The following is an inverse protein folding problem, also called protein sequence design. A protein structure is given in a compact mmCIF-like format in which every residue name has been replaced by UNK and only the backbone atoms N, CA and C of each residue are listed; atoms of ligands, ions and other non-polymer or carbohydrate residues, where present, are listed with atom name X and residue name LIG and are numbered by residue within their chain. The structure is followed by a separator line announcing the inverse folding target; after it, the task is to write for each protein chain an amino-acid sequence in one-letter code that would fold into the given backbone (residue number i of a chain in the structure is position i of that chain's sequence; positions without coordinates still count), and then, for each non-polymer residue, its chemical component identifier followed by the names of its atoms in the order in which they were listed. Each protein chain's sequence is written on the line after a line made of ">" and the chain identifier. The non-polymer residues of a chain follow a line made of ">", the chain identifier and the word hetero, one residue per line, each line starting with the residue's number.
data_IF_174130688548
#
_entry.id   IF_174130688548
#
_cell.length_a   1.000
_cell.length_b   1.000
_cell.length_c   1.000
_cell.angle_alpha   90.00
_cell.angle_beta   90.00
_cell.angle_gamma   90.00
#
_symmetry.space_group_name_H-M   'P 1'
#
loop_
_entity.id
_entity.type
_entity.pdbx_description
1 polymer ?
#
# COMPACT_ATOMS: atom_id res chain seq x y z
N UNK A 1 9.64 23.28 16.37
CA UNK A 1 9.07 21.80 16.02
C UNK A 1 8.02 22.16 16.14
N UNK A 2 6.98 22.43 15.82
CA UNK A 2 5.45 22.27 15.97
C UNK A 2 4.70 20.48 15.56
N UNK A 3 3.42 20.21 16.42
CA UNK A 3 2.93 19.12 16.34
C UNK A 3 2.99 18.16 14.84
N UNK A 4 2.58 19.45 14.30
CA UNK A 4 2.17 19.29 12.85
C UNK A 4 3.97 19.36 11.81
N UNK A 5 5.17 19.86 11.99
CA UNK A 5 5.81 19.58 11.32
C UNK A 5 6.54 18.50 12.00
N UNK A 6 6.33 17.86 12.65
CA UNK A 6 6.76 16.80 13.56
C UNK A 6 5.99 15.69 12.78
N UNK A 7 4.59 15.38 12.88
CA UNK A 7 4.27 14.15 11.99
C UNK A 7 4.64 14.31 10.52
N UNK A 8 4.51 15.36 9.96
CA UNK A 8 4.88 15.76 8.67
C UNK A 8 6.55 15.31 8.26
N UNK A 9 7.33 15.00 9.30
CA UNK A 9 8.57 14.75 9.36
C UNK A 9 8.92 12.81 9.58
N UNK A 10 7.77 12.69 10.02
CA UNK A 10 7.62 10.81 10.51
C UNK A 10 7.00 10.41 8.86
N UNK A 11 6.10 10.97 8.59
CA UNK A 11 5.20 10.73 7.25
C UNK A 11 6.16 10.44 5.93
N UNK A 12 6.95 11.65 5.92
CA UNK A 12 8.28 11.81 5.12
C UNK A 12 9.51 10.61 5.53
N UNK A 13 9.47 9.86 6.29
CA UNK A 13 10.60 9.55 6.73
C UNK A 13 11.77 9.55 6.70
N UNK A 14 11.82 10.95 7.54
CA UNK A 14 13.01 11.97 7.99
C UNK A 14 12.88 11.87 9.25
N UNK A 15 11.81 11.61 10.04
CA UNK A 15 11.83 11.41 11.27
C UNK A 15 11.62 10.01 12.03
N UNK A 16 12.06 10.04 13.26
CA UNK A 16 11.21 9.26 14.53
C UNK A 16 10.11 9.59 14.89
N UNK A 17 9.41 7.50 14.32
CA UNK A 17 8.03 7.89 14.73
C UNK A 17 8.09 7.78 16.21
N UNK A 18 9.11 7.23 17.34
CA UNK A 18 8.70 6.88 18.10
C UNK A 18 9.17 8.50 19.35
N UNK A 19 9.66 9.22 18.72
CA UNK A 19 9.87 10.54 18.75
C UNK A 19 8.91 11.49 19.18
N UNK A 20 7.43 11.16 18.98
CA UNK A 20 6.13 12.18 18.95
C UNK A 20 5.53 11.44 20.17
N UNK A 21 4.86 12.39 20.33
CA UNK A 21 3.70 12.07 21.70
C UNK A 21 2.67 11.65 20.99
N UNK A 22 2.13 10.86 21.97
CA UNK A 22 0.40 10.13 21.80
C UNK A 22 -0.27 10.21 20.71
N UNK A 23 -0.75 11.73 20.54
CA UNK A 23 -1.18 12.45 19.82
C UNK A 23 -1.10 12.50 18.71
N UNK A 24 0.36 12.56 18.30
CA UNK A 24 0.65 12.81 16.94
C UNK A 24 0.77 11.04 16.50
N UNK A 25 1.89 10.55 17.30
CA UNK A 25 1.43 9.08 16.58
C UNK A 25 -0.01 8.50 16.33
N UNK A 26 -0.96 9.17 17.52
CA UNK A 26 -2.39 8.74 16.62
C UNK A 26 -2.79 8.96 15.29
N UNK A 27 -2.41 10.20 14.74
CA UNK A 27 -2.05 11.23 13.19
C UNK A 27 -1.70 10.16 12.60
N UNK A 28 -0.10 9.43 12.68
CA UNK A 28 0.52 9.47 12.14
C UNK A 28 0.14 7.74 11.92
N UNK A 29 -0.55 6.73 13.06
CA UNK A 29 -1.12 6.01 12.22
C UNK A 29 -2.64 5.26 11.29
N UNK A 30 -3.10 6.33 11.57
CA UNK A 30 -4.40 6.47 10.33
C UNK A 30 -3.95 6.78 9.26
N UNK A 31 -2.95 7.74 9.23
CA UNK A 31 -2.51 8.19 7.44
C UNK A 31 -1.60 7.28 6.90
N UNK A 32 -1.05 5.82 8.23
CA UNK A 32 -0.37 5.27 7.58
C UNK A 32 -1.74 3.92 6.80
N UNK A 33 -2.36 3.50 7.45
CA UNK A 33 -3.81 2.84 7.44
C UNK A 33 -4.59 3.46 6.08
N UNK A 34 -4.62 4.43 5.87
CA UNK A 34 -5.18 5.22 4.79
C UNK A 34 -3.95 4.72 3.79
N UNK A 35 -3.13 5.31 3.58
CA UNK A 35 -2.03 4.98 2.83
C UNK A 35 -2.03 3.80 2.09
N UNK A 36 -1.79 2.72 2.77
CA UNK A 36 -1.70 1.24 2.84
C UNK A 36 -3.00 0.82 1.82
N UNK A 37 -4.42 1.45 2.22
CA UNK A 37 -5.20 0.48 1.99
C UNK A 37 -5.46 1.38 0.26
N UNK A 38 -5.56 2.38 0.47
CA UNK A 38 -5.07 3.20 -0.87
C UNK A 38 -3.77 2.53 -1.81
N UNK A 39 -3.15 2.10 -1.39
CA UNK A 39 -1.82 0.96 -1.89
C UNK A 39 -2.62 -0.25 -2.30
N UNK A 40 -2.93 -0.72 -1.61
CA UNK A 40 -3.81 -2.17 -1.68
C UNK A 40 -4.99 -2.17 -3.07
N UNK A 41 -5.56 -1.39 -2.85
CA UNK A 41 -6.73 -1.02 -3.51
C UNK A 41 -6.41 -0.56 -5.29
N UNK A 42 -4.76 0.10 -4.99
CA UNK A 42 -4.24 0.09 -6.47
C UNK A 42 -3.58 -0.95 -7.09
N UNK A 43 -3.21 -1.94 -6.17
CA UNK A 43 -2.79 -2.99 -7.03
C UNK A 43 -3.42 -4.28 -7.36
N UNK A 44 -4.61 -3.83 -8.33
CA UNK A 44 -5.32 -4.47 -9.33
C UNK A 44 -4.54 -5.33 -10.69
N UNK A 45 -3.64 -5.86 -10.93
CA UNK A 45 -2.53 -6.32 -11.25
C UNK A 45 -3.59 -6.89 -12.35
N UNK A 46 -4.84 -7.70 -11.98
CA UNK A 46 -5.45 -8.84 -13.10
C UNK A 46 -6.19 -7.83 -13.77
N UNK A 47 -6.91 -6.63 -13.44
CA UNK A 47 -7.45 -5.46 -14.56
C UNK A 47 -6.69 -5.32 -15.18
N UNK A 48 -5.41 -4.40 -14.99
CA UNK A 48 -4.19 -4.10 -15.49
C UNK A 48 -3.64 -5.00 -16.46
N UNK A 49 -3.42 -6.15 -16.41
CA UNK A 49 -2.76 -7.13 -17.17
C UNK A 49 -3.75 -7.27 -18.32
N UNK A 50 -5.02 -7.50 -17.75
CA UNK A 50 -6.43 -7.65 -18.44
C UNK A 50 -6.57 -7.27 -19.69
N UNK A 51 -6.33 -5.45 -19.43
CA UNK A 51 -6.39 -4.58 -20.08
C UNK A 51 -5.34 -4.56 -21.07
N UNK A 52 -4.53 -4.46 -20.82
CA UNK A 52 -3.40 -4.86 -21.70
C UNK A 52 -3.52 -5.76 -22.61
N UNK A 53 -4.15 -7.29 -22.78
CA UNK A 53 -4.69 -8.26 -23.28
C UNK A 53 -3.20 -9.41 -23.50
N UNK A 54 -2.86 -9.57 -22.03
CA UNK A 54 -2.01 -10.28 -21.95
C UNK A 54 -2.16 -11.20 -20.76
N UNK A 55 -1.40 -12.67 -20.78
CA UNK A 55 -2.01 -13.25 -20.16
C UNK A 55 -0.91 -13.57 -19.10
N UNK A 56 -1.46 -13.79 -17.75
CA UNK A 56 -0.34 -13.95 -16.45
C UNK A 56 -0.46 -15.75 -15.39
N UNK A 57 0.55 -15.82 -14.77
CA UNK A 57 -0.21 -17.04 -14.36
C UNK A 57 0.73 -16.62 -12.44
N UNK A 58 -0.60 -17.60 -11.83
CA UNK A 58 -0.35 -17.54 -10.43
C UNK A 58 0.15 -18.55 -9.80
N UNK A 59 0.21 -18.39 -8.19
CA UNK A 59 0.24 -19.27 -7.30
C UNK A 59 -1.00 -19.29 -6.87
N UNK A 60 -2.16 -20.30 -6.39
CA UNK A 60 -2.87 -20.16 -5.49
C UNK A 60 -2.57 -20.55 -4.27
N UNK A 61 -3.84 -20.49 -3.03
CA UNK A 61 -3.67 -20.38 -1.41
C UNK A 61 -2.84 -21.71 -1.19
N UNK A 62 -3.66 -23.21 -2.30
CA UNK A 62 -3.08 -24.19 -2.03
C UNK A 62 -1.73 -24.40 -2.68
N UNK A 63 -0.81 -23.60 -3.23
CA UNK A 63 0.67 -23.63 -4.34
C UNK A 63 0.37 -24.17 -5.45
N UNK A 64 -0.67 -24.14 -6.12
CA UNK A 64 -0.93 -24.77 -8.07
C UNK A 64 -0.65 -23.79 -8.58
N UNK A 65 -0.38 -24.11 -9.71
CA UNK A 65 -0.39 -22.74 -10.65
C UNK A 65 -1.60 -22.84 -11.36
N UNK A 66 -1.55 -21.46 -11.19
CA UNK A 66 -3.56 -20.72 -12.05
C UNK A 66 -2.38 -20.15 -13.45
N UNK A 67 -3.10 -20.19 -14.33
CA UNK A 67 -2.93 -19.83 -15.44
C UNK A 67 -4.03 -18.86 -15.80
N UNK A 68 -3.95 -17.50 -16.38
CA UNK A 68 -4.93 -16.73 -16.97
C UNK A 68 -5.10 -16.54 -18.18
N UNK A 69 -5.28 -16.71 -18.85
CA UNK A 69 -5.39 -16.47 -20.67
C UNK A 69 -5.75 -14.79 -21.00
N UNK A 70 -5.41 -14.14 -21.91
CA UNK A 70 -5.90 -12.99 -22.58
C UNK A 70 -7.04 -13.51 -23.20
N UNK A 71 -7.92 -12.29 -22.64
CA UNK A 71 -9.18 -12.33 -23.19
C UNK A 71 -9.05 -11.64 -24.63
N UNK A 72 -9.06 -12.41 -25.55
CA UNK A 72 -9.49 -11.80 -27.01
C UNK A 72 -10.98 -11.06 -27.26
#
# INVERSE_FOLDING_TARGET
>A
MTGDEAVAGVLAGTDSYDSLGEQEQAIVREQWADSMTALRDGLNYEEEITAAGDSYSEIDDDGNLVVHQARG
#
